data_IF_518528571133
#
_entry.id   IF_518528571133
#
_cell.length_a   1.000
_cell.length_b   1.000
_cell.length_c   1.000
_cell.angle_alpha   90.00
_cell.angle_beta   90.00
_cell.angle_gamma   90.00
#
_symmetry.space_group_name_H-M   'P 1'
#
loop_
_entity.id
_entity.type
_entity.pdbx_description
1 polymer ?
#
# COMPACT_ATOMS: atom_id res chain seq x y z
N UNK A 1 -7.18 -6.13 12.82
CA UNK A 1 -8.08 -5.91 12.75
C UNK A 1 -8.78 -5.99 11.21
N UNK A 2 -7.55 -4.94 10.94
CA UNK A 2 -7.90 -4.55 9.12
C UNK A 2 -7.93 -6.03 8.17
N UNK A 3 -7.12 -6.88 8.38
CA UNK A 3 -7.25 -7.78 7.48
C UNK A 3 -8.65 -8.35 7.18
N UNK A 4 -9.35 -8.60 7.87
CA UNK A 4 -10.81 -9.39 7.73
C UNK A 4 -11.72 -7.95 7.28
N UNK A 5 -11.88 -7.01 7.79
CA UNK A 5 -12.56 -5.73 6.81
C UNK A 5 -11.70 -5.89 5.36
N UNK A 6 -10.35 -5.50 5.10
CA UNK A 6 -9.93 -5.66 4.26
C UNK A 6 -10.67 -7.06 2.93
N UNK A 7 -10.18 -7.98 3.88
CA UNK A 7 -10.90 -8.86 2.99
C UNK A 7 -12.11 -9.20 2.24
N UNK A 8 -12.98 -8.43 2.82
CA UNK A 8 -14.53 -8.65 3.16
C UNK A 8 -14.68 -7.47 1.93
N UNK A 9 -13.95 -6.23 2.12
CA UNK A 9 -14.13 -5.14 0.93
C UNK A 9 -13.59 -6.02 0.05
N UNK A 10 -12.69 -6.61 -0.56
CA UNK A 10 -11.59 -6.96 -1.54
C UNK A 10 -12.60 -8.25 -2.73
N UNK A 11 -13.44 -9.09 -1.28
CA UNK A 11 -13.82 -10.16 -2.23
C UNK A 11 -15.69 -9.39 -2.43
N UNK A 12 -15.83 -8.19 -1.95
CA UNK A 12 -17.41 -7.41 -2.30
C UNK A 12 -16.94 -6.72 -3.87
N UNK A 13 -15.89 -6.48 -4.05
CA UNK A 13 -15.01 -5.39 -4.99
C UNK A 13 -14.98 -6.63 -6.84
N UNK A 14 -14.15 -8.22 -6.13
CA UNK A 14 -14.23 -8.87 -6.99
C UNK A 14 -15.38 -9.63 -7.71
N UNK A 15 -16.03 -9.71 -6.63
CA UNK A 15 -17.86 -10.26 -7.34
C UNK A 15 -18.67 -8.89 -7.98
N UNK A 16 -18.35 -8.04 -8.12
CA UNK A 16 -18.74 -7.22 -9.28
C UNK A 16 -18.04 -7.69 -10.83
N UNK A 17 -17.41 -8.26 -10.48
CA UNK A 17 -16.46 -8.63 -11.79
C UNK A 17 -16.79 -9.54 -12.74
N UNK A 18 -17.10 -9.61 -13.92
CA UNK A 18 -17.70 -11.34 -14.92
C UNK A 18 -16.20 -11.68 -14.60
N UNK A 19 -16.24 -13.36 -14.60
CA UNK A 19 -14.74 -13.46 -14.83
C UNK A 19 -14.32 -13.68 -16.00
N UNK A 20 -13.45 -13.39 -16.63
CA UNK A 20 -12.45 -13.77 -17.97
C UNK A 20 -12.47 -15.08 -18.17
N UNK A 21 -11.88 -15.49 -19.60
CA UNK A 21 -11.52 -17.00 -19.87
C UNK A 21 -9.84 -16.87 -18.65
N UNK A 22 -9.83 -17.72 -18.03
CA UNK A 22 -8.10 -18.00 -17.96
C UNK A 22 -7.16 -18.10 -18.48
N UNK A 23 -6.35 -17.36 -18.36
CA UNK A 23 -5.21 -17.53 -19.16
C UNK A 23 -4.73 -18.53 -18.63
N UNK A 24 -3.90 -18.97 -19.60
CA UNK A 24 -3.00 -19.98 -19.58
C UNK A 24 -1.54 -20.45 -18.54
N UNK A 25 -1.64 -19.37 -17.71
CA UNK A 25 -0.47 -18.52 -16.81
C UNK A 25 -0.28 -19.59 -15.72
N UNK A 26 0.78 -20.49 -15.22
CA UNK A 26 1.16 -21.00 -13.97
C UNK A 26 0.64 -20.42 -12.94
N UNK A 27 -0.42 -20.81 -12.37
CA UNK A 27 -1.38 -19.75 -10.78
C UNK A 27 -0.04 -19.47 -9.93
N UNK A 28 0.37 -20.30 -9.76
CA UNK A 28 2.17 -19.59 -8.92
C UNK A 28 2.48 -18.24 -9.16
N UNK A 29 2.51 -18.00 -10.64
CA UNK A 29 3.10 -16.51 -11.06
C UNK A 29 2.38 -15.68 -11.14
N UNK A 30 0.91 -15.97 -11.15
CA UNK A 30 -0.16 -14.87 -11.05
C UNK A 30 -0.48 -14.54 -9.63
N UNK A 31 -0.14 -15.04 -8.85
CA UNK A 31 -0.42 -14.72 -7.48
C UNK A 31 1.21 -14.07 -7.07
N UNK A 32 1.91 -14.23 -7.43
CA UNK A 32 2.91 -13.71 -6.97
C UNK A 32 2.86 -11.94 -7.86
N UNK A 33 2.32 -11.98 -8.68
CA UNK A 33 2.32 -10.67 -9.89
C UNK A 33 1.47 -9.93 -8.30
N UNK A 34 -0.06 -10.23 -8.51
CA UNK A 34 -0.63 -9.78 -7.86
C UNK A 34 -0.40 -9.94 -6.39
N UNK A 35 0.51 -10.53 -5.35
CA UNK A 35 0.45 -10.05 -4.32
C UNK A 35 1.62 -8.76 -4.18
N UNK A 36 2.97 -8.45 -4.91
CA UNK A 36 3.66 -7.79 -5.24
C UNK A 36 2.76 -6.30 -5.64
N UNK A 37 1.69 -6.52 -6.52
CA UNK A 37 0.71 -5.13 -6.83
C UNK A 37 0.40 -4.82 -6.10
N UNK A 38 -0.51 -5.53 -4.62
CA UNK A 38 -1.11 -5.31 -3.92
C UNK A 38 -0.31 -4.50 -2.36
N UNK A 39 1.74 -4.96 -2.83
CA UNK A 39 2.35 -4.38 -1.84
C UNK A 39 2.93 -2.95 -1.98
N UNK A 40 3.12 -3.11 -3.51
CA UNK A 40 2.85 -1.68 -4.53
C UNK A 40 1.83 -0.53 -3.83
N UNK A 41 0.80 -1.04 -4.02
CA UNK A 41 -0.10 -0.28 -3.81
C UNK A 41 -0.32 0.22 -2.42
N UNK A 42 -0.10 -0.59 -1.47
CA UNK A 42 -0.25 -0.47 -0.05
C UNK A 42 0.83 1.05 -0.02
N UNK A 43 1.86 0.61 -0.52
CA UNK A 43 3.13 1.31 -0.26
C UNK A 43 2.62 2.75 -0.76
N UNK A 44 2.37 2.98 -2.22
CA UNK A 44 1.69 4.09 -2.59
C UNK A 44 1.19 5.19 -1.34
N UNK A 45 -0.21 4.44 -0.92
CA UNK A 45 -1.47 4.34 -0.32
C UNK A 45 -0.77 4.82 0.95
N UNK A 46 0.44 4.14 1.70
CA UNK A 46 0.84 4.65 2.93
C UNK A 46 1.79 6.09 2.49
N UNK A 47 2.58 6.07 1.56
CA UNK A 47 3.11 7.27 1.24
C UNK A 47 1.95 8.65 0.88
N UNK A 48 0.74 8.48 0.72
CA UNK A 48 -0.36 9.60 0.28
C UNK A 48 -0.61 10.07 1.62
N UNK A 49 -0.56 8.70 2.81
CA UNK A 49 -1.55 9.16 4.26
C UNK A 49 -0.92 9.49 4.83
N UNK A 50 0.90 9.14 4.88
CA UNK A 50 1.89 9.85 5.29
C UNK A 50 2.16 11.30 5.31
N UNK A 51 1.73 11.26 4.07
CA UNK A 51 1.96 12.85 3.55
C UNK A 51 1.20 13.98 3.97
N UNK A 52 -0.07 13.35 3.63
CA UNK A 52 -1.27 14.08 4.02
C UNK A 52 -1.23 14.62 6.14
N UNK A 53 -1.09 13.19 6.16
CA UNK A 53 -0.41 13.67 8.31
C UNK A 53 0.73 14.36 8.67
N UNK A 54 1.86 14.34 7.80
CA UNK A 54 2.92 14.93 8.12
C UNK A 54 3.18 16.18 7.86
N UNK A 55 3.70 16.99 9.02
CA UNK A 55 3.45 18.24 9.69
C UNK A 55 4.85 18.73 9.71
N UNK A 56 5.60 19.77 9.00
CA UNK A 56 6.54 20.31 8.88
C UNK A 56 6.70 21.73 10.07
N UNK A 57 7.26 21.77 11.31
CA UNK A 57 7.44 22.99 11.99
C UNK A 57 8.21 24.01 11.37
N UNK A 58 9.29 22.86 10.55
CA UNK A 58 10.20 24.45 9.96
C UNK A 58 9.10 25.15 9.01
N UNK A 59 8.34 24.56 8.16
CA UNK A 59 7.68 25.31 7.40
C UNK A 59 6.57 26.10 8.05
N UNK A 60 6.03 25.50 9.16
CA UNK A 60 4.95 26.31 9.67
C UNK A 60 5.20 27.73 10.66
N UNK A 61 6.56 27.43 11.17
CA UNK A 61 7.36 28.58 12.32
C UNK A 61 7.98 29.65 11.28
N UNK A 62 8.37 29.23 9.56
CA UNK A 62 8.79 29.86 8.86
C UNK A 62 10.37 30.05 8.78
N UNK A 63 10.68 29.06 9.10
CA UNK A 63 12.67 29.17 9.43
C UNK A 63 13.26 29.09 7.96
N UNK A 64 14.12 29.87 7.97
CA UNK A 64 14.87 30.10 6.44
C UNK A 64 15.73 29.07 6.50
N UNK A 65 16.64 28.48 7.41
CA UNK A 65 17.69 27.59 7.10
C UNK A 65 16.75 25.91 7.20
N UNK A 66 17.25 25.45 5.77
CA UNK A 66 16.25 24.12 5.55
C UNK A 66 16.81 23.16 6.38
N UNK A 67 17.82 23.00 7.12
CA UNK A 67 18.19 21.92 8.75
C UNK A 67 16.97 22.07 9.63
N UNK A 68 16.81 22.74 9.46
CA UNK A 68 15.08 23.19 10.82
C UNK A 68 13.77 22.79 10.04
N UNK A 69 13.83 21.85 9.03
CA UNK A 69 12.97 21.33 8.01
C UNK A 69 12.48 20.03 8.10
N UNK A 70 11.26 19.54 9.39
CA UNK A 70 11.21 18.48 9.24
C UNK A 70 11.20 17.63 7.47
N UNK A 71 10.83 18.43 6.58
CA UNK A 71 10.03 17.98 5.54
C UNK A 71 11.80 17.26 4.23
N UNK A 72 12.71 17.90 4.79
CA UNK A 72 13.93 18.04 4.08
C UNK A 72 14.29 16.60 4.89
N UNK A 73 14.67 17.00 6.69
CA UNK A 73 15.73 16.37 7.09
C UNK A 73 15.45 14.62 7.63
N UNK A 74 13.70 14.31 7.81
CA UNK A 74 13.52 13.71 8.15
C UNK A 74 13.30 12.50 7.13
N UNK A 75 13.89 10.89 7.24
CA UNK A 75 13.53 9.57 6.72
C UNK A 75 12.73 9.01 6.55
N UNK A 76 12.22 8.32 5.40
CA UNK A 76 11.06 7.70 5.64
C UNK A 76 10.79 6.82 6.71
N UNK A 77 11.90 6.16 7.27
CA UNK A 77 11.83 5.20 8.34
C UNK A 77 11.54 6.20 9.42
N UNK A 78 12.21 7.54 9.54
CA UNK A 78 11.48 8.46 10.40
C UNK A 78 9.90 9.19 10.56
N UNK A 79 9.17 8.97 9.00
CA UNK A 79 8.39 9.32 8.90
C UNK A 79 7.57 7.70 9.54
N UNK A 80 7.65 6.85 8.84
CA UNK A 80 6.70 5.86 8.83
C UNK A 80 6.68 5.30 10.84
N UNK A 81 7.77 5.78 11.14
CA UNK A 81 7.59 5.72 12.79
C UNK A 81 7.46 6.65 13.47
N UNK A 82 6.73 7.79 13.58
CA UNK A 82 5.99 9.08 13.33
C UNK A 82 4.59 8.64 12.96
N UNK A 83 4.41 8.18 11.86
CA UNK A 83 2.96 8.57 11.35
C UNK A 83 2.61 6.96 10.66
N UNK A 84 3.18 6.11 10.29
CA UNK A 84 2.69 5.30 9.88
C UNK A 84 1.56 4.42 10.49
N UNK A 85 1.28 3.59 11.81
CA UNK A 85 0.41 3.55 12.31
C UNK A 85 -1.14 4.39 11.79
N UNK A 86 -0.81 5.54 11.68
CA UNK A 86 -2.13 6.29 11.88
C UNK A 86 -2.49 6.65 10.33
N UNK A 87 -1.30 6.23 9.34
CA UNK A 87 -1.41 6.40 8.05
C UNK A 87 -2.13 5.22 7.50
N UNK A 88 -1.98 3.35 8.42
CA UNK A 88 -2.78 2.52 7.81
C UNK A 88 -4.18 2.67 8.35
N UNK A 89 -4.44 3.41 9.75
CA UNK A 89 -5.78 3.90 10.61
C UNK A 89 -6.51 3.89 9.52
N UNK A 90 -5.93 5.60 9.18
CA UNK A 90 -6.61 6.36 8.23
C UNK A 90 -7.18 5.95 6.76
N UNK A 91 -6.76 5.15 6.63
CA UNK A 91 -6.40 4.37 5.10
C UNK A 91 -7.74 4.22 4.49
N UNK A 92 -8.28 4.86 3.15
CA UNK A 92 -9.10 4.48 2.54
C UNK A 92 -9.08 2.83 1.86
N UNK A 93 -9.92 1.97 2.62
CA UNK A 93 -10.10 0.77 2.57
C UNK A 93 -10.64 0.27 1.32
N UNK A 94 -12.05 1.11 1.06
CA UNK A 94 -12.52 1.10 -0.37
C UNK A 94 -12.27 1.53 -1.60
N UNK A 95 -10.81 2.47 -1.30
CA UNK A 95 -10.48 3.12 -2.00
C UNK A 95 -9.37 2.01 -2.92
N UNK A 96 -8.27 1.39 -1.78
CA UNK A 96 -7.55 0.32 -2.13
C UNK A 96 -7.73 -0.64 -2.79
N UNK A 97 -8.86 -1.44 -2.25
CA UNK A 97 -9.38 -2.41 -2.36
C UNK A 97 -10.35 -2.32 -4.31
N UNK A 98 -10.87 -0.62 -4.44
CA UNK A 98 -11.11 -0.77 -5.56
C UNK A 98 -9.79 -0.52 -6.47
N UNK A 99 -8.88 -0.06 -6.38
CA UNK A 99 -7.47 0.52 -7.10
C UNK A 99 -6.65 -0.49 -7.37
N UNK A 100 -6.58 -2.00 -6.47
CA UNK A 100 -6.56 -3.07 -6.53
C UNK A 100 -6.98 -3.69 -7.63
N UNK A 101 -8.55 -3.77 -7.55
CA UNK A 101 -8.98 -4.98 -9.04
C UNK A 101 -8.86 -4.15 -10.18
N UNK A 102 -8.61 -2.93 -10.19
CA UNK A 102 -8.72 -1.98 -11.55
C UNK A 102 -7.65 -2.40 -12.13
N UNK A 103 -6.28 -2.31 -10.79
CA UNK A 103 -4.84 -2.36 -11.46
C UNK A 103 -4.80 -3.75 -12.52
N UNK A 104 -5.54 -4.95 -11.54
CA UNK A 104 -5.52 -6.31 -11.56
C UNK A 104 -6.51 -6.66 -12.44
N UNK A 105 -7.11 -6.33 -13.14
CA UNK A 105 -8.62 -6.77 -14.25
C UNK A 105 -8.17 -7.40 -14.90
N UNK A 106 -7.04 -7.57 -15.18
CA UNK A 106 -7.09 -8.55 -16.16
C UNK A 106 -6.56 -10.11 -16.22
N UNK A 107 -6.20 -9.86 -14.42
CA UNK A 107 -5.71 -11.33 -13.59
C UNK A 107 -6.79 -11.04 -13.03
N UNK A 108 -8.25 -10.87 -12.41
CA UNK A 108 -8.98 -10.53 -11.40
C UNK A 108 -9.72 -12.15 -11.27
N UNK A 109 -9.42 -12.53 -12.21
CA UNK A 109 -9.94 -14.64 -12.12
C UNK A 109 -9.00 -15.47 -11.30
N UNK A 110 -7.66 -14.70 -10.99
CA UNK A 110 -6.59 -15.66 -10.01
C UNK A 110 -6.73 -15.36 -8.96
N UNK A 111 -7.49 -13.80 -8.59
CA UNK A 111 -7.79 -13.75 -7.06
C UNK A 111 -9.55 -14.54 -6.52
N UNK A 112 -8.89 -15.63 -6.58
CA UNK A 112 -9.77 -16.82 -5.88
C UNK A 112 -9.59 -16.25 -4.34
N UNK A 113 -11.30 -17.00 -4.12
CA UNK A 113 -11.17 -17.71 -2.51
C UNK A 113 -9.81 -18.45 -2.38
N UNK A 114 -9.33 -19.76 -2.91
CA UNK A 114 -8.30 -19.93 -2.32
C UNK A 114 -6.67 -18.93 -2.14
N UNK A 115 -6.55 -17.74 -2.47
CA UNK A 115 -5.31 -17.22 -3.14
C UNK A 115 -5.68 -16.26 -1.84
N UNK A 116 -7.11 -15.32 -1.46
CA UNK A 116 -7.58 -14.37 -0.36
C UNK A 116 -7.23 -14.80 0.73
N UNK A 117 -7.70 -16.88 0.87
CA UNK A 117 -7.24 -17.49 2.09
C UNK A 117 -6.21 -17.64 2.38
N UNK A 118 -4.49 -17.17 1.80
CA UNK A 118 -3.58 -17.00 1.88
C UNK A 118 -2.62 -15.91 1.94
N UNK A 119 -3.71 -14.59 1.63
CA UNK A 119 -3.07 -13.55 2.29
C UNK A 119 -3.09 -13.12 3.37
N UNK A 120 -2.01 -12.83 4.30
CA UNK A 120 -1.64 -11.77 5.53
C UNK A 120 -1.48 -10.67 5.21
N UNK A 121 -2.37 -10.18 5.66
CA UNK A 121 -2.49 -8.27 5.54
C UNK A 121 -1.64 -7.77 6.63
N UNK A 122 -1.19 -8.54 7.95
CA UNK A 122 0.10 -7.89 8.37
C UNK A 122 1.59 -8.01 7.55
N UNK A 123 1.60 -9.17 6.86
CA UNK A 123 3.25 -9.05 6.73
C UNK A 123 3.25 -8.07 5.08
N UNK A 124 2.28 -7.76 4.81
CA UNK A 124 1.65 -7.25 3.04
C UNK A 124 1.94 -5.59 3.47
N UNK A 125 1.24 -5.60 4.61
CA UNK A 125 1.81 -3.99 5.21
C UNK A 125 3.09 -4.00 6.05
N UNK A 126 3.40 -4.80 6.14
CA UNK A 126 4.91 -4.75 7.12
C UNK A 126 5.70 -4.39 5.20
N UNK A 127 5.43 -5.29 4.14
CA UNK A 127 6.41 -5.65 2.99
C UNK A 127 5.98 -3.74 2.88
N UNK A 128 5.28 -3.80 3.26
CA UNK A 128 4.93 -2.14 1.95
C UNK A 128 5.75 -1.11 2.52
N UNK A 129 5.71 -0.90 3.99
CA UNK A 129 6.31 -0.06 5.01
C UNK A 129 7.98 -0.62 5.02
N UNK A 130 7.95 -1.16 4.51
CA UNK A 130 9.84 -1.84 4.22
C UNK A 130 10.23 -1.25 2.96
N UNK A 131 8.94 -1.17 1.37
CA UNK A 131 9.62 -0.91 0.41
C UNK A 131 9.53 0.72 0.26
N UNK A 132 8.24 1.47 1.18
CA UNK A 132 8.54 2.83 1.56
C UNK A 132 9.91 3.61 2.40
N UNK A 133 10.42 2.58 2.92
CA UNK A 133 11.40 3.39 3.91
C UNK A 133 12.87 2.92 2.85
N UNK A 134 12.58 1.71 1.89
CA UNK A 134 13.58 1.60 0.59
C UNK A 134 13.76 2.51 -0.66
N UNK A 135 13.05 3.31 -0.84
CA UNK A 135 12.64 4.31 -1.29
C UNK A 135 13.65 5.50 -0.86
N UNK A 136 13.60 5.89 0.16
CA UNK A 136 14.93 7.13 0.61
C UNK A 136 16.45 6.58 0.06
N UNK A 137 16.60 4.76 0.03
CA UNK A 137 17.96 4.56 -0.42
C UNK A 137 17.90 4.97 -1.58
N UNK A 138 17.18 4.69 -2.72
CA UNK A 138 17.34 4.92 -4.07
C UNK A 138 17.21 6.53 -4.61
N UNK A 139 17.26 7.54 -3.38
CA UNK A 139 17.53 8.98 -3.56
C UNK A 139 19.22 9.39 -3.88
N UNK A 140 19.56 8.12 -2.50
CA UNK A 140 21.28 8.39 -2.24
C UNK A 140 22.26 7.99 -3.42
N UNK A 141 21.82 7.45 -4.54
CA UNK A 141 22.69 6.95 -5.79
C UNK A 141 22.10 7.27 -6.80
#
# INVERSE_FOLDING_TARGET
MFGRVFLKLLRKEVAKHIPFPKPDYDCIDAEIVITTSMVELLCNHVQENISSLFICYGCLEGYENQLGHECMTYSNEQRISNYGDLAILNMDWDKLVADFVNRNIQMVNYISEIFLNKLNMNVLIENAKQMYVATDSLLLL
#
